data_IF_966272202787
#
_entry.id   IF_966272202787
#
_cell.length_a   1.000
_cell.length_b   1.000
_cell.length_c   1.000
_cell.angle_alpha   90.00
_cell.angle_beta   90.00
_cell.angle_gamma   90.00
#
_symmetry.space_group_name_H-M   'P 1'
#
loop_
_entity.id
_entity.type
_entity.pdbx_description
1 polymer ?
#
# COMPACT_ATOMS: atom_id res chain seq x y z
N UNK A 1 -26.68 -2.31 1.85
CA UNK A 1 -26.04 -3.63 2.08
C UNK A 1 -24.48 -3.59 2.76
N UNK A 2 -24.63 -3.60 3.47
CA UNK A 2 -23.17 -3.75 4.35
C UNK A 2 -22.18 -5.12 4.08
N UNK A 3 -21.39 -5.63 2.87
CA UNK A 3 -20.32 -6.80 3.50
C UNK A 3 -20.03 -6.64 4.59
N UNK A 4 -19.85 -8.00 5.44
CA UNK A 4 -19.42 -8.46 6.65
C UNK A 4 -17.91 -8.57 5.93
N UNK A 5 -16.50 -7.99 6.98
CA UNK A 5 -15.48 -7.71 6.28
C UNK A 5 -14.96 -8.78 6.36
N UNK A 6 -13.72 -9.63 5.29
CA UNK A 6 -13.59 -10.82 5.41
C UNK A 6 -12.48 -10.95 6.60
N UNK A 7 -13.14 -11.66 7.32
CA UNK A 7 -12.07 -12.51 8.25
C UNK A 7 -10.68 -13.41 7.91
N UNK A 8 -9.44 -13.06 8.46
CA UNK A 8 -8.66 -13.57 7.47
C UNK A 8 -8.74 -15.57 8.62
N UNK A 9 -8.41 -16.15 7.62
CA UNK A 9 -8.15 -17.26 7.70
C UNK A 9 -7.89 -17.91 9.20
N UNK A 10 -7.44 -17.59 10.35
CA UNK A 10 -6.90 -18.16 11.29
C UNK A 10 -8.32 -17.86 12.34
N UNK A 11 -8.62 -18.77 12.50
CA UNK A 11 -9.76 -19.43 13.59
C UNK A 11 -8.87 -18.52 14.93
N UNK A 12 -9.57 -18.11 16.00
CA UNK A 12 -9.52 -17.48 16.79
C UNK A 12 -8.16 -18.22 17.74
N UNK A 13 -6.90 -17.79 17.82
CA UNK A 13 -5.82 -18.48 18.72
C UNK A 13 -6.26 -17.28 19.73
N UNK A 14 -6.16 -17.27 21.22
CA UNK A 14 -5.75 -16.50 22.62
C UNK A 14 -4.46 -15.39 22.02
N UNK A 15 -3.54 -16.21 21.59
CA UNK A 15 -2.60 -15.10 20.66
C UNK A 15 -2.86 -14.48 18.96
N UNK A 16 -4.09 -14.73 18.73
CA UNK A 16 -4.82 -13.57 17.99
C UNK A 16 -5.13 -12.46 17.90
N UNK A 17 -4.63 -11.61 18.08
CA UNK A 17 -4.48 -10.20 18.22
C UNK A 17 -5.26 -9.86 17.08
N UNK A 18 -6.92 -9.87 18.23
CA UNK A 18 -7.93 -9.67 17.60
C UNK A 18 -7.61 -8.06 16.59
N UNK A 19 -8.36 -7.85 15.41
CA UNK A 19 -8.56 -7.02 14.54
C UNK A 19 -7.25 -6.75 13.52
N UNK A 20 -7.49 -7.42 12.42
CA UNK A 20 -7.46 -6.77 11.23
C UNK A 20 -6.06 -6.96 10.53
N UNK A 21 -5.31 -7.34 10.94
CA UNK A 21 -3.86 -7.53 10.65
C UNK A 21 -3.90 -7.16 9.04
N UNK A 22 -3.04 -6.35 8.29
CA UNK A 22 -3.11 -6.80 7.29
C UNK A 22 -2.04 -7.65 7.23
N UNK A 23 -1.93 -8.58 6.05
CA UNK A 23 -1.07 -10.17 6.37
C UNK A 23 0.16 -9.43 5.78
N UNK A 24 0.88 -8.12 4.59
CA UNK A 24 1.81 -8.23 4.31
C UNK A 24 2.51 -7.07 5.50
N UNK A 25 3.94 -6.98 5.38
CA UNK A 25 4.37 -6.33 6.26
C UNK A 25 4.63 -4.59 5.16
N UNK A 26 4.69 -4.52 4.26
CA UNK A 26 4.73 -3.70 3.19
C UNK A 26 3.92 -3.94 2.16
N UNK A 27 3.84 -2.70 1.42
CA UNK A 27 2.59 -2.26 0.71
C UNK A 27 2.97 -1.53 -0.88
N UNK A 28 3.53 -1.73 -1.89
CA UNK A 28 3.77 -1.23 -3.11
C UNK A 28 2.34 -0.28 -3.42
N UNK A 29 2.01 0.61 -3.97
CA UNK A 29 0.88 1.06 -4.88
C UNK A 29 1.42 1.39 -6.18
N UNK A 30 1.14 1.02 -7.31
CA UNK A 30 0.81 2.28 -8.67
C UNK A 30 0.29 2.87 -8.88
N UNK A 31 0.51 4.04 -8.91
CA UNK A 31 -0.54 5.32 -9.77
C UNK A 31 0.24 5.14 -11.18
N UNK A 32 -1.08 5.50 -11.80
CA UNK A 32 -0.34 5.66 -13.64
C UNK A 32 -0.91 6.84 -13.94
N UNK A 33 -0.63 8.15 -14.10
CA UNK A 33 -0.18 9.22 -14.31
C UNK A 33 -1.28 10.11 -15.43
N UNK A 34 -0.74 9.31 -16.04
CA UNK A 34 -1.24 9.54 -17.73
C UNK A 34 -2.71 9.65 -18.25
N UNK A 35 -3.90 10.82 -17.89
CA UNK A 35 -5.38 10.68 -18.11
C UNK A 35 -5.71 10.34 -19.82
N UNK A 36 -5.18 10.78 -20.62
CA UNK A 36 -4.98 10.45 -22.13
C UNK A 36 -4.92 8.89 -23.15
N UNK A 37 -6.01 8.05 -22.91
CA UNK A 37 -6.01 6.81 -23.07
C UNK A 37 -4.79 6.60 -24.38
N UNK A 38 -5.04 7.76 -25.85
CA UNK A 38 -4.22 7.57 -26.57
C UNK A 38 -2.77 7.35 -26.34
N UNK A 39 -2.35 8.09 -25.51
CA UNK A 39 -0.78 8.21 -24.86
C UNK A 39 -0.39 7.61 -23.78
N UNK A 40 -1.35 6.95 -22.88
CA UNK A 40 -1.13 6.39 -21.80
C UNK A 40 -0.50 4.97 -22.51
N UNK A 41 0.45 4.29 -22.14
CA UNK A 41 1.42 3.37 -22.40
C UNK A 41 1.98 2.81 -20.92
N UNK A 42 0.95 1.82 -20.47
CA UNK A 42 0.97 0.54 -19.27
C UNK A 42 2.34 0.03 -19.41
N UNK A 43 3.27 0.29 -20.66
CA UNK A 43 4.34 -0.22 -20.45
C UNK A 43 5.34 0.71 -20.19
N UNK A 44 5.44 2.39 -20.02
CA UNK A 44 6.02 3.07 -19.99
C UNK A 44 6.19 3.41 -18.55
N UNK A 45 7.35 2.79 -18.35
CA UNK A 45 7.41 3.30 -16.51
C UNK A 45 7.48 4.54 -16.09
N UNK A 46 7.74 5.38 -17.23
CA UNK A 46 7.76 6.82 -16.81
C UNK A 46 6.28 7.21 -16.37
N UNK A 47 5.67 6.98 -17.10
CA UNK A 47 3.93 7.37 -17.11
C UNK A 47 3.73 7.07 -15.34
N UNK A 48 4.29 5.92 -14.65
CA UNK A 48 4.22 5.24 -13.03
C UNK A 48 4.49 5.77 -12.37
N UNK A 49 3.58 6.25 -11.16
CA UNK A 49 4.29 6.92 -9.63
C UNK A 49 3.80 5.84 -8.92
N UNK A 50 5.34 4.89 -8.07
CA UNK A 50 5.42 4.17 -6.83
C UNK A 50 4.85 4.49 -5.75
N UNK A 51 4.36 3.99 -4.33
CA UNK A 51 4.22 4.38 -3.35
C UNK A 51 4.61 3.50 -2.36
N UNK A 52 5.88 3.68 -2.05
CA UNK A 52 6.03 2.41 -0.70
C UNK A 52 5.73 2.74 0.46
N UNK A 53 5.00 1.78 1.09
CA UNK A 53 4.32 2.38 2.47
C UNK A 53 4.57 1.14 3.65
N UNK A 54 4.91 1.58 4.52
CA UNK A 54 4.90 0.17 5.92
C UNK A 54 3.87 0.06 6.38
N UNK A 55 3.65 -1.17 6.77
CA UNK A 55 1.89 -1.80 7.53
C UNK A 55 1.73 -0.96 8.73
N UNK A 56 3.18 -0.99 9.39
CA UNK A 56 3.32 0.35 10.52
C UNK A 56 2.37 1.36 10.27
N UNK A 57 3.21 2.25 9.29
CA UNK A 57 2.44 3.49 9.29
C UNK A 57 1.03 3.58 8.69
N UNK A 58 0.54 2.67 8.26
CA UNK A 58 -0.70 2.53 7.56
C UNK A 58 -1.84 1.62 8.71
N UNK A 59 -1.36 0.89 9.82
CA UNK A 59 -2.33 1.00 10.77
C UNK A 59 -2.62 2.53 11.75
N UNK A 60 -1.03 2.82 12.25
CA UNK A 60 -1.14 4.02 12.76
C UNK A 60 -2.09 5.22 12.45
N UNK A 61 -2.12 5.32 11.04
CA UNK A 61 -2.49 6.61 10.44
C UNK A 61 -4.28 6.07 10.44
N UNK A 62 -4.71 4.68 9.59
CA UNK A 62 -5.30 4.57 8.89
C UNK A 62 -5.81 2.70 9.79
N UNK A 63 -6.35 2.77 11.09
CA UNK A 63 -6.10 0.99 11.50
C UNK A 63 -7.75 0.62 11.02
N UNK A 64 -8.61 1.31 10.40
CA UNK A 64 -9.91 1.29 10.71
C UNK A 64 -10.37 1.02 8.65
N UNK A 65 -9.24 1.53 7.82
CA UNK A 65 -9.65 1.24 6.72
C UNK A 65 -9.21 0.39 5.50
N UNK A 66 -9.41 -0.46 4.99
CA UNK A 66 -8.88 -1.27 4.42
C UNK A 66 -8.69 -0.70 2.87
N UNK A 67 -8.93 0.58 2.11
CA UNK A 67 -8.25 1.80 1.13
C UNK A 67 -7.81 2.87 1.77
N UNK A 68 -7.10 3.20 1.04
CA UNK A 68 -6.09 4.41 1.03
C UNK A 68 -6.96 5.46 -0.40
N UNK A 69 -7.16 6.69 -0.49
CA UNK A 69 -7.60 7.26 -1.60
C UNK A 69 -6.02 7.93 -1.89
N UNK A 70 -5.69 8.24 -2.83
CA UNK A 70 -4.46 8.58 -3.58
C UNK A 70 -4.07 9.65 -3.09
N UNK A 71 -5.12 10.85 -2.32
CA UNK A 71 -4.64 12.37 -1.38
C UNK A 71 -4.22 11.69 0.06
N UNK A 72 -4.66 10.72 0.48
CA UNK A 72 -4.06 9.96 1.78
C UNK A 72 -2.82 9.47 1.71
N UNK A 73 -2.48 9.01 0.44
CA UNK A 73 -1.13 8.12 -0.03
C UNK A 73 -0.13 9.28 -0.23
N UNK A 74 -0.69 10.52 -0.82
CA UNK A 74 0.24 11.17 -0.98
C UNK A 74 0.92 12.10 -0.01
N UNK A 75 0.07 12.39 1.25
CA UNK A 75 0.20 13.06 2.31
C UNK A 75 1.00 11.85 3.39
N UNK A 76 1.52 10.60 3.10
CA UNK A 76 2.08 9.51 4.12
C UNK A 76 3.24 9.12 3.24
N UNK A 77 3.26 9.17 2.08
CA UNK A 77 4.82 9.16 1.31
C UNK A 77 4.87 9.91 -0.24
N UNK A 78 5.59 9.64 -0.57
CA UNK A 78 6.06 10.60 -1.77
C UNK A 78 6.05 9.62 -3.04
N UNK A 79 5.66 10.36 -3.71
CA UNK A 79 6.07 9.44 -5.17
C UNK A 79 7.33 8.66 -5.91
N UNK A 80 7.50 7.78 -5.64
CA UNK A 80 8.90 7.16 -6.10
C UNK A 80 8.81 6.71 -7.46
N UNK A 81 10.00 6.94 -8.37
CA UNK A 81 9.92 5.69 -10.01
C UNK A 81 10.62 4.77 -9.65
N UNK A 82 9.59 3.83 -10.90
CA UNK A 82 10.50 2.24 -10.81
C UNK A 82 11.70 2.00 -10.34
N UNK A 83 12.42 2.71 -10.42
CA UNK A 83 13.97 2.58 -10.27
C UNK A 83 14.59 2.05 -8.86
N UNK A 84 13.53 3.40 -8.13
CA UNK A 84 13.91 4.06 -6.95
C UNK A 84 12.97 2.72 -5.77
N UNK A 85 12.33 1.67 -6.24
CA UNK A 85 11.17 0.85 -5.63
C UNK A 85 12.28 0.22 -4.44
N UNK A 86 13.39 -0.25 -5.09
CA UNK A 86 14.38 -1.29 -4.46
C UNK A 86 15.05 -0.68 -3.11
N UNK A 87 15.48 0.39 -3.58
CA UNK A 87 16.20 1.45 -2.58
C UNK A 87 14.91 1.83 -1.44
N UNK A 88 14.11 1.79 -1.87
CA UNK A 88 13.16 2.21 -0.75
C UNK A 88 12.36 1.09 0.05
N UNK A 89 12.29 0.12 -0.52
CA UNK A 89 12.25 -1.19 -0.10
C UNK A 89 13.04 -1.63 1.02
N UNK A 90 14.16 -1.60 0.22
CA UNK A 90 15.71 -2.10 1.44
C UNK A 90 15.63 -1.35 2.73
N UNK A 91 15.20 0.08 2.33
CA UNK A 91 15.70 1.26 3.55
C UNK A 91 14.55 0.55 4.85
N UNK A 92 13.20 0.66 4.31
CA UNK A 92 12.36 0.09 5.48
C UNK A 92 12.22 -1.41 5.58
N UNK A 93 13.04 -3.05 5.05
CA UNK A 93 13.74 -3.51 5.62
C UNK A 93 14.24 -3.31 6.59
N UNK A 94 15.37 -2.64 6.35
CA UNK A 94 16.88 -2.44 7.35
C UNK A 94 16.43 -2.12 8.52
N UNK A 95 15.00 -1.07 8.54
CA UNK A 95 14.74 -0.43 9.72
C UNK A 95 13.89 -1.56 10.62
N UNK A 96 13.71 -2.34 10.09
CA UNK A 96 12.58 -3.39 11.23
C UNK A 96 13.59 -4.36 11.91
#
# INVERSE_FOLDING_TARGET
MRFPKKKGWHAKKPDSLTFRNREADLFIFGLHTEKQVKKANLLDLSQWEFYVVSTTVLDLNYPAKNKIGIRQLKSISNPIMHNQIKEAVDSIVNEI
#
